data_IF_286235074695
#
_entry.id   IF_286235074695
#
_cell.length_a   1.000
_cell.length_b   1.000
_cell.length_c   1.000
_cell.angle_alpha   90.00
_cell.angle_beta   90.00
_cell.angle_gamma   90.00
#
_symmetry.space_group_name_H-M   'P 1'
#
loop_
_entity.id
_entity.type
_entity.pdbx_description
1 polymer ?
#
# COMPACT_ATOMS: atom_id res chain seq x y z
N UNK A 1 -25.23 1.81 -7.30
CA UNK A 1 -24.04 0.92 -6.65
C UNK A 1 -23.15 0.56 -7.44
N UNK A 2 -21.26 1.11 -7.58
CA UNK A 2 -20.62 0.40 -8.28
C UNK A 2 -19.78 -0.80 -8.10
N UNK A 3 -20.94 -2.06 -8.73
CA UNK A 3 -20.41 -3.36 -8.67
C UNK A 3 -18.62 -3.32 -9.55
N UNK A 4 -18.09 -4.23 -9.16
CA UNK A 4 -16.52 -3.74 -9.33
C UNK A 4 -16.73 -5.10 -10.61
N UNK A 5 -16.13 -4.98 -11.64
CA UNK A 5 -16.01 -5.78 -12.61
C UNK A 5 -14.69 -6.81 -12.69
N UNK A 6 -15.31 -7.96 -12.32
CA UNK A 6 -14.12 -9.01 -11.95
C UNK A 6 -14.49 -9.57 -13.45
N UNK A 7 -12.55 -9.04 -13.75
CA UNK A 7 -11.43 -9.67 -15.37
C UNK A 7 -11.20 -10.97 -15.32
N UNK A 8 -11.32 -11.82 -13.72
CA UNK A 8 -10.88 -13.05 -13.99
C UNK A 8 -12.26 -14.38 -14.49
N UNK A 9 -13.03 -13.69 -14.81
CA UNK A 9 -14.28 -13.96 -15.74
C UNK A 9 -13.80 -14.64 -17.19
N UNK A 10 -13.20 -13.08 -17.45
CA UNK A 10 -12.58 -13.32 -19.15
C UNK A 10 -11.34 -14.11 -19.01
N UNK A 11 -10.38 -14.73 -18.04
CA UNK A 11 -9.57 -15.01 -18.04
C UNK A 11 -9.57 -16.24 -18.54
N UNK A 12 -9.02 -16.96 -19.84
CA UNK A 12 -8.55 -18.64 -20.37
C UNK A 12 -7.88 -18.91 -19.47
N UNK A 13 -8.42 -19.98 -19.36
CA UNK A 13 -7.94 -21.23 -18.26
C UNK A 13 -6.18 -21.87 -19.03
N UNK A 14 -5.73 -20.84 -18.84
CA UNK A 14 -4.00 -21.06 -19.11
C UNK A 14 -2.92 -21.50 -18.65
N UNK A 15 -2.52 -22.62 -18.46
CA UNK A 15 -1.37 -22.33 -18.01
C UNK A 15 -0.32 -20.80 -17.29
N UNK A 16 -0.91 -20.29 -18.22
CA UNK A 16 -0.36 -18.78 -17.77
C UNK A 16 -1.84 -18.25 -17.75
N UNK A 17 -2.01 -17.24 -16.41
CA UNK A 17 -3.40 -16.40 -16.44
C UNK A 17 -3.30 -15.28 -17.37
N UNK A 18 -3.67 -15.35 -18.48
CA UNK A 18 -3.95 -14.53 -19.48
C UNK A 18 -5.16 -13.91 -20.02
N UNK A 19 -5.40 -12.82 -20.20
CA UNK A 19 -6.69 -12.20 -20.73
C UNK A 19 -6.39 -11.67 -22.02
N UNK A 20 -7.11 -12.73 -23.26
CA UNK A 20 -7.05 -12.34 -24.17
C UNK A 20 -7.89 -10.76 -24.49
N UNK A 21 -6.92 -10.34 -26.21
CA UNK A 21 -7.64 -9.22 -26.37
C UNK A 21 -9.15 -8.60 -26.77
N UNK A 22 -9.38 -10.08 -27.25
CA UNK A 22 -10.77 -10.52 -28.04
C UNK A 22 -12.31 -10.89 -26.82
N UNK A 23 -11.52 -11.11 -25.72
CA UNK A 23 -11.98 -11.12 -24.65
C UNK A 23 -12.41 -10.09 -23.52
N UNK A 24 -11.44 -9.29 -23.95
CA UNK A 24 -11.20 -7.93 -23.11
C UNK A 24 -12.04 -7.08 -23.69
N UNK A 25 -12.50 -6.56 -25.48
CA UNK A 25 -13.60 -6.31 -26.12
C UNK A 25 -15.08 -6.24 -25.91
N UNK A 26 -15.08 -7.63 -25.49
CA UNK A 26 -16.05 -8.25 -25.11
C UNK A 26 -16.95 -7.62 -23.75
N UNK A 27 -15.97 -7.05 -23.20
CA UNK A 27 -16.40 -7.12 -21.68
C UNK A 27 -17.33 -5.40 -21.70
N UNK A 28 -18.27 -5.64 -20.83
CA UNK A 28 -19.09 -4.25 -21.17
C UNK A 28 -18.96 -3.99 -19.65
N UNK A 29 -18.59 -2.11 -19.67
CA UNK A 29 -18.15 -1.18 -18.85
C UNK A 29 -19.46 0.07 -18.85
N UNK A 30 -19.57 0.63 -17.24
CA UNK A 30 -20.39 1.44 -17.30
C UNK A 30 -19.74 2.97 -17.93
N UNK A 31 -20.40 3.53 -19.39
CA UNK A 31 -19.86 4.50 -19.65
C UNK A 31 -20.72 5.76 -19.30
N UNK A 32 -20.52 6.28 -17.88
CA UNK A 32 -21.31 7.21 -17.64
C UNK A 32 -20.37 8.29 -18.51
N UNK A 33 -21.17 9.88 -18.53
CA UNK A 33 -21.32 10.96 -19.22
C UNK A 33 -19.44 11.63 -18.55
N UNK A 34 -19.05 12.44 -19.90
CA UNK A 34 -17.84 12.59 -19.68
C UNK A 34 -17.42 13.99 -18.48
N UNK A 35 -18.18 14.65 -17.72
CA UNK A 35 -18.52 15.45 -16.94
C UNK A 35 -18.21 14.52 -15.93
N UNK A 36 -19.03 13.34 -15.20
CA UNK A 36 -19.40 12.25 -14.42
C UNK A 36 -17.64 11.72 -14.41
N UNK A 37 -17.09 11.22 -15.24
CA UNK A 37 -16.23 10.66 -15.88
C UNK A 37 -14.98 11.48 -15.07
N UNK A 38 -15.00 12.53 -15.23
CA UNK A 38 -14.11 13.10 -14.56
C UNK A 38 -14.10 13.91 -12.64
N UNK A 39 -15.03 13.70 -12.93
CA UNK A 39 -15.59 13.79 -10.95
C UNK A 39 -15.52 12.57 -10.41
N UNK A 40 -15.65 11.86 -10.79
CA UNK A 40 -15.18 10.11 -10.71
C UNK A 40 -13.65 10.44 -10.60
N UNK A 41 -12.60 9.83 -11.81
CA UNK A 41 -11.52 10.35 -11.92
C UNK A 41 -10.67 11.33 -10.65
N UNK A 42 -11.17 12.32 -10.50
CA UNK A 42 -10.91 13.69 -9.60
C UNK A 42 -10.78 13.30 -7.77
N UNK A 43 -11.87 12.50 -7.89
CA UNK A 43 -12.23 12.09 -6.76
C UNK A 43 -11.91 11.15 -6.18
N UNK A 44 -11.45 9.62 -6.96
CA UNK A 44 -10.42 8.66 -6.99
C UNK A 44 -9.25 9.33 -7.41
N UNK A 45 -8.23 9.80 -7.96
CA UNK A 45 -7.09 10.41 -7.70
C UNK A 45 -7.00 11.08 -6.35
N UNK A 46 -7.81 11.85 -5.55
CA UNK A 46 -7.93 12.66 -4.24
C UNK A 46 -7.58 11.35 -3.42
N UNK A 47 -8.27 10.36 -3.31
CA UNK A 47 -8.33 9.53 -1.96
C UNK A 47 -6.97 8.85 -2.35
N UNK A 48 -6.66 8.08 -3.35
CA UNK A 48 -5.28 7.21 -3.43
C UNK A 48 -4.11 7.99 -3.48
N UNK A 49 -4.16 9.10 -3.56
CA UNK A 49 -2.66 10.12 -2.99
C UNK A 49 -2.52 10.40 -1.80
N UNK A 50 -3.93 10.39 -0.94
CA UNK A 50 -4.04 10.26 0.93
C UNK A 50 -3.52 9.21 0.90
N UNK A 51 -4.10 8.87 0.52
CA UNK A 51 -3.70 7.06 0.95
C UNK A 51 -1.85 6.56 0.82
N UNK A 52 -1.81 7.18 -0.74
CA UNK A 52 0.02 6.46 -0.41
C UNK A 52 0.71 7.61 0.08
N UNK A 53 0.29 8.62 0.30
CA UNK A 53 1.10 9.42 1.23
C UNK A 53 1.44 8.81 2.99
N UNK A 54 0.22 8.45 3.12
CA UNK A 54 -0.11 7.77 4.72
C UNK A 54 0.97 6.45 4.89
N UNK A 55 0.58 5.98 3.51
CA UNK A 55 1.83 4.29 3.44
C UNK A 55 3.80 5.22 3.04
N UNK A 56 3.75 5.86 2.69
CA UNK A 56 4.75 6.43 3.28
C UNK A 56 5.56 7.02 4.12
N UNK A 57 4.71 7.69 4.94
CA UNK A 57 4.86 8.10 6.34
C UNK A 57 5.17 6.87 7.22
N UNK A 58 4.14 6.31 7.05
CA UNK A 58 4.31 5.00 7.67
C UNK A 58 5.67 4.06 7.27
N UNK A 59 5.92 3.70 6.13
CA UNK A 59 7.31 3.06 5.77
C UNK A 59 8.45 3.80 6.03
N UNK A 60 8.30 5.67 6.34
CA UNK A 60 9.42 5.98 6.53
C UNK A 60 9.83 5.85 8.44
N UNK A 61 8.44 5.65 8.77
CA UNK A 61 8.66 5.33 10.21
C UNK A 61 9.49 4.23 10.79
N UNK A 62 8.65 3.17 10.00
CA UNK A 62 9.38 1.83 10.30
C UNK A 62 10.60 1.48 10.15
N UNK A 63 11.31 2.34 9.44
CA UNK A 63 13.04 2.46 8.68
C UNK A 63 13.41 3.25 10.24
N UNK A 64 12.80 4.62 10.69
CA UNK A 64 13.49 5.18 11.87
C UNK A 64 13.39 4.12 12.77
N UNK A 65 12.56 3.23 13.09
CA UNK A 65 12.17 2.49 14.38
C UNK A 65 12.88 1.26 14.20
N UNK A 66 13.52 1.16 12.75
CA UNK A 66 14.62 0.00 12.64
C UNK A 66 16.07 0.50 12.70
N UNK A 67 16.19 1.57 12.18
CA UNK A 67 17.62 2.31 12.49
C UNK A 67 17.55 2.88 13.68
N UNK A 68 17.05 3.36 14.63
CA UNK A 68 17.02 2.90 16.79
C UNK A 68 17.12 2.11 17.21
N UNK A 69 16.26 1.11 16.58
CA UNK A 69 17.07 -0.11 17.33
C UNK A 69 18.23 -0.61 17.01
N UNK A 70 18.29 -0.43 15.86
CA UNK A 70 20.03 -1.36 15.64
C UNK A 70 20.79 -0.28 15.80
N UNK A 71 20.68 1.57 16.16
CA UNK A 71 21.76 1.61 17.37
C UNK A 71 21.60 1.93 18.59
N UNK A 72 20.43 1.42 19.09
CA UNK A 72 20.22 0.89 20.84
C UNK A 72 21.04 -0.32 21.27
N UNK A 73 20.91 -1.19 19.74
CA UNK A 73 21.92 -2.55 19.88
C UNK A 73 23.46 -2.50 20.15
N UNK A 74 23.37 -1.61 19.03
CA UNK A 74 25.09 -1.12 19.09
C UNK A 74 25.86 -0.41 20.27
N UNK A 75 24.57 1.12 20.96
CA UNK A 75 25.31 1.12 21.86
C UNK A 75 25.41 0.13 22.95
N UNK A 76 24.53 -0.64 23.61
CA UNK A 76 24.19 -1.53 24.45
C UNK A 76 25.78 -2.34 24.34
N UNK A 77 26.28 -2.89 23.09
CA UNK A 77 26.84 -4.10 23.22
C UNK A 77 28.48 -3.44 22.97
N UNK A 78 28.63 -1.72 22.50
CA UNK A 78 29.81 -1.13 22.74
C UNK A 78 30.35 -0.49 24.05
N UNK A 79 29.05 -1.04 25.37
CA UNK A 79 29.28 -0.27 26.50
C UNK A 79 28.73 1.10 26.41
N UNK A 80 28.31 1.57 25.57
CA UNK A 80 28.12 2.94 25.79
C UNK A 80 26.61 3.64 26.37
N UNK A 81 26.14 2.16 26.39
CA UNK A 81 24.37 2.27 27.03
C UNK A 81 24.71 1.58 28.35
N UNK A 82 24.54 2.10 29.59
CA UNK A 82 24.40 1.30 30.71
C UNK A 82 23.03 0.11 31.05
N UNK A 83 22.97 -0.95 30.11
CA UNK A 83 22.10 -1.88 30.33
C UNK A 83 21.87 -2.25 31.91
N UNK A 84 22.10 -1.78 32.88
CA UNK A 84 22.52 -2.67 34.00
C UNK A 84 21.54 -1.88 34.35
N UNK A 85 21.29 -0.55 34.60
CA UNK A 85 20.20 0.49 34.86
C UNK A 85 18.84 1.18 34.70
N UNK A 86 19.17 -0.06 32.88
CA UNK A 86 17.98 0.92 31.46
C UNK A 86 16.25 0.15 32.24
N UNK A 87 16.44 -0.79 32.96
CA UNK A 87 14.84 -1.25 33.52
C UNK A 87 14.76 -1.26 34.94
N UNK A 88 15.40 0.08 35.50
CA UNK A 88 14.95 0.60 37.22
C UNK A 88 14.24 1.89 37.13
N UNK A 89 14.43 2.49 35.83
CA UNK A 89 13.80 4.10 35.98
C UNK A 89 11.90 3.66 35.55
N UNK A 90 11.55 2.96 35.79
CA UNK A 90 9.89 3.27 35.24
C UNK A 90 9.08 2.90 36.44
N UNK A 91 9.49 2.65 37.65
CA UNK A 91 8.45 2.18 38.73
C UNK A 91 8.48 3.81 39.59
#
# INVERSE_FOLDING_TARGET
MLEGLDLNQYSVAAAQPGLAVEALARVRAPKPEFSSQIRIANFLDEKTTRIDDLRGHCKEHISLLCEYRSSLISAAVTGQLDIDNFGRSGA
#
